data_IF_084569073808
#
_entry.id   IF_084569073808
#
_cell.length_a   1.000
_cell.length_b   1.000
_cell.length_c   1.000
_cell.angle_alpha   90.00
_cell.angle_beta   90.00
_cell.angle_gamma   90.00
#
_symmetry.space_group_name_H-M   'P 1'
#
loop_
_entity.id
_entity.type
_entity.pdbx_description
1 polymer ?
#
# COMPACT_ATOMS: atom_id res chain seq x y z
N UNK A 1 13.50 39.40 -13.23
CA UNK A 1 13.10 38.34 -12.79
C UNK A 1 12.53 37.40 -12.93
N UNK A 2 10.89 37.40 -13.42
CA UNK A 2 9.99 36.46 -13.61
C UNK A 2 9.66 36.06 -15.83
N UNK A 3 10.90 36.91 -16.31
CA UNK A 3 11.09 36.16 -17.56
C UNK A 3 12.33 34.82 -17.92
N UNK A 4 12.90 34.84 -16.90
CA UNK A 4 14.30 33.37 -16.30
C UNK A 4 13.58 32.21 -16.53
N UNK A 5 12.58 32.26 -15.45
CA UNK A 5 11.97 31.44 -14.87
C UNK A 5 11.16 30.66 -16.00
N UNK A 6 10.40 31.36 -16.66
CA UNK A 6 9.88 30.95 -17.69
C UNK A 6 10.48 30.18 -18.73
N UNK A 7 11.29 30.74 -18.83
CA UNK A 7 12.16 29.68 -20.13
C UNK A 7 12.99 28.51 -19.43
N UNK A 8 13.30 28.62 -17.90
CA UNK A 8 13.82 27.50 -17.52
C UNK A 8 12.88 26.48 -17.17
N UNK A 9 11.85 26.90 -17.09
CA UNK A 9 10.59 25.60 -16.61
C UNK A 9 10.65 24.77 -18.16
N UNK A 10 10.38 25.48 -19.33
CA UNK A 10 10.04 25.23 -20.70
C UNK A 10 11.56 24.84 -21.19
N UNK A 11 12.64 24.79 -20.81
CA UNK A 11 13.88 24.03 -21.25
C UNK A 11 13.66 22.84 -20.44
N UNK A 12 13.35 23.25 -18.89
CA UNK A 12 13.37 21.38 -18.33
C UNK A 12 11.78 21.28 -18.47
N UNK A 13 10.68 21.26 -19.13
CA UNK A 13 9.97 20.41 -19.62
C UNK A 13 10.35 19.67 -21.17
N UNK A 14 11.08 20.64 -22.17
CA UNK A 14 11.33 20.23 -23.36
C UNK A 14 12.56 18.65 -23.93
N UNK A 15 13.43 19.06 -22.78
CA UNK A 15 14.28 17.96 -21.99
C UNK A 15 14.10 16.76 -22.07
N UNK A 16 12.68 16.97 -20.94
CA UNK A 16 11.82 16.02 -20.31
C UNK A 16 11.14 15.20 -21.22
N UNK A 17 10.47 15.75 -21.76
CA UNK A 17 9.59 14.71 -23.13
C UNK A 17 10.78 14.20 -23.83
N UNK A 18 11.71 14.72 -24.19
CA UNK A 18 12.58 13.84 -25.07
C UNK A 18 13.50 12.50 -24.60
N UNK A 19 13.22 12.43 -23.60
CA UNK A 19 13.85 11.98 -22.73
C UNK A 19 12.89 10.50 -22.36
N UNK A 20 12.06 10.75 -22.32
CA UNK A 20 10.59 9.79 -21.93
C UNK A 20 9.89 9.13 -23.57
N UNK A 21 10.78 9.42 -24.67
CA UNK A 21 10.41 8.89 -26.66
C UNK A 21 11.44 8.03 -26.45
N UNK A 22 12.63 7.42 -25.50
CA UNK A 22 13.74 6.91 -25.57
C UNK A 22 14.36 5.63 -24.64
N UNK A 23 13.21 5.60 -23.83
CA UNK A 23 13.70 4.54 -22.45
C UNK A 23 13.37 3.25 -22.82
N UNK A 24 14.22 2.71 -23.11
CA UNK A 24 14.91 1.06 -23.35
C UNK A 24 13.47 0.52 -22.03
N UNK A 25 13.14 -0.55 -21.94
CA UNK A 25 12.21 -1.34 -20.77
C UNK A 25 13.29 -1.49 -19.68
N UNK A 26 14.68 -1.59 -19.75
CA UNK A 26 16.01 -1.75 -18.67
C UNK A 26 15.77 -0.71 -17.67
N UNK A 27 15.39 0.68 -18.53
CA UNK A 27 15.76 1.91 -18.09
C UNK A 27 14.68 2.27 -17.31
N UNK A 28 13.65 1.32 -17.34
CA UNK A 28 11.96 1.97 -16.73
C UNK A 28 12.34 0.93 -15.18
N UNK A 29 13.06 -0.10 -15.33
CA UNK A 29 13.26 -1.40 -14.08
C UNK A 29 14.35 -0.27 -13.32
N UNK A 30 15.51 0.31 -13.66
CA UNK A 30 16.43 0.64 -12.93
C UNK A 30 16.00 1.92 -12.22
N UNK A 31 15.44 2.68 -12.80
CA UNK A 31 15.03 3.96 -12.85
C UNK A 31 14.58 4.54 -10.89
N UNK A 32 15.70 5.31 -10.49
CA UNK A 32 15.43 5.94 -9.50
C UNK A 32 15.08 7.66 -9.14
N UNK A 33 14.36 7.64 -10.07
CA UNK A 33 14.12 9.12 -9.86
C UNK A 33 12.42 9.31 -9.53
N UNK A 34 12.41 10.09 -8.43
CA UNK A 34 11.16 10.56 -7.52
C UNK A 34 10.11 10.89 -8.41
N UNK A 35 10.25 11.34 -9.07
CA UNK A 35 8.77 11.89 -10.18
C UNK A 35 8.24 10.53 -10.79
N UNK A 36 8.84 10.07 -11.33
CA UNK A 36 8.89 8.28 -12.36
C UNK A 36 8.61 7.88 -10.95
N UNK A 37 8.87 7.09 -9.96
CA UNK A 37 8.36 6.38 -8.90
C UNK A 37 7.05 6.61 -8.39
N UNK A 38 7.26 8.31 -8.22
CA UNK A 38 5.58 8.45 -7.60
C UNK A 38 4.17 8.62 -8.56
N UNK A 39 4.65 8.98 -10.13
CA UNK A 39 3.99 8.60 -11.13
C UNK A 39 3.42 6.83 -11.12
N UNK A 40 3.99 6.35 -11.11
CA UNK A 40 4.19 4.51 -11.47
C UNK A 40 3.02 4.44 -9.92
N UNK A 41 3.55 4.79 -8.77
CA UNK A 41 2.56 4.59 -7.69
C UNK A 41 1.24 5.41 -8.26
N UNK A 42 0.81 6.12 -8.46
CA UNK A 42 -0.53 6.89 -9.19
C UNK A 42 -1.17 5.98 -9.96
N UNK A 43 -0.50 5.06 -10.98
CA UNK A 43 -0.83 4.16 -12.01
C UNK A 43 -1.26 3.17 -10.83
N UNK A 44 -0.51 2.84 -10.17
CA UNK A 44 -1.06 1.15 -9.49
C UNK A 44 -1.92 1.81 -9.16
N UNK A 45 -2.39 2.80 -8.08
CA UNK A 45 -3.18 2.89 -7.24
C UNK A 45 -4.64 2.86 -8.20
N UNK A 46 -4.36 3.82 -9.12
CA UNK A 46 -5.55 3.70 -9.84
C UNK A 46 -6.22 2.07 -10.50
N UNK A 47 -5.16 1.30 -10.81
CA UNK A 47 -5.48 -0.03 -11.33
C UNK A 47 -5.95 -0.47 -9.62
N UNK A 48 -5.38 -0.82 -8.87
CA UNK A 48 -5.99 -1.02 -7.60
C UNK A 48 -7.61 -0.41 -7.35
N UNK A 49 -7.97 0.77 -7.56
CA UNK A 49 -9.06 2.05 -7.12
C UNK A 49 -9.41 0.94 -8.41
N UNK A 50 -9.41 1.16 -9.47
CA UNK A 50 -10.68 0.54 -11.03
C UNK A 50 -11.05 -1.11 -10.43
N UNK A 51 -10.42 -1.82 -10.17
CA UNK A 51 -10.73 -3.20 -9.68
C UNK A 51 -11.46 -3.01 -8.87
N UNK A 52 -11.55 -2.37 -7.52
CA UNK A 52 -12.54 -2.21 -6.45
C UNK A 52 -13.22 -1.25 -6.64
N UNK A 53 -13.76 -0.04 -7.60
CA UNK A 53 -14.93 0.40 -7.91
C UNK A 53 -15.53 -0.33 -8.95
N UNK A 54 -14.98 -1.35 -9.73
CA UNK A 54 -15.74 -2.78 -10.53
C UNK A 54 -16.49 -3.47 -9.26
N UNK A 55 -16.08 -3.91 -8.07
CA UNK A 55 -16.63 -5.04 -7.27
C UNK A 55 -17.55 -4.36 -6.43
N UNK A 56 -17.35 -3.07 -6.70
CA UNK A 56 -18.72 -2.11 -5.87
C UNK A 56 -20.15 -2.03 -6.23
N UNK A 57 -19.76 -2.53 -7.77
CA UNK A 57 -20.62 -2.29 -8.78
C UNK A 57 -21.66 -3.39 -8.43
N UNK A 58 -20.57 -4.95 -8.20
CA UNK A 58 -21.54 -5.78 -8.26
C UNK A 58 -22.08 -6.42 -6.74
N UNK A 59 -21.46 -5.17 -6.12
CA UNK A 59 -21.96 -5.33 -4.20
C UNK A 59 -23.12 -4.67 -4.89
N UNK A 60 -23.45 -3.66 -5.04
CA UNK A 60 -24.65 -2.39 -5.50
C UNK A 60 -25.83 -3.56 -6.00
N UNK A 61 -25.36 -4.13 -7.76
CA UNK A 61 -26.60 -5.11 -8.27
C UNK A 61 -27.00 -5.53 -7.44
N UNK A 62 -26.04 -6.79 -6.54
CA UNK A 62 -26.92 -8.01 -5.43
C UNK A 62 -27.50 -7.65 -4.69
N UNK A 63 -27.67 -6.27 -4.11
CA UNK A 63 -27.99 -5.99 -3.09
C UNK A 63 -29.63 -5.00 -3.77
N UNK A 64 -29.06 -4.40 -5.05
CA UNK A 64 -30.58 -4.19 -5.40
C UNK A 64 -32.11 -4.73 -5.48
N UNK A 65 -32.05 -6.04 -4.90
CA UNK A 65 -33.57 -6.78 -5.09
C UNK A 65 -33.18 -7.67 -3.95
N UNK A 66 -34.18 -8.52 -3.32
CA UNK A 66 -34.29 -9.68 -2.39
C UNK A 66 -33.49 -10.36 -2.78
N UNK A 67 -33.11 -11.30 -2.12
CA UNK A 67 -32.70 -12.40 -2.67
C UNK A 67 -30.70 -12.94 -3.10
N UNK A 68 -31.03 -14.09 -3.70
CA UNK A 68 -28.95 -14.04 -4.37
C UNK A 68 -29.69 -14.07 -5.84
N UNK A 69 -28.85 -12.99 -6.43
CA UNK A 69 -29.36 -12.85 -7.86
C UNK A 69 -28.22 -13.28 -8.95
N UNK A 70 -27.25 -12.54 -8.53
CA UNK A 70 -25.91 -12.55 -9.31
C UNK A 70 -25.13 -13.48 -8.39
N UNK A 71 -24.69 -13.97 -6.84
CA UNK A 71 -24.04 -14.40 -6.69
C UNK A 71 -24.28 -15.52 -5.35
N UNK A 72 -23.28 -16.62 -5.25
CA UNK A 72 -23.39 -17.07 -4.24
C UNK A 72 -22.98 -16.65 -2.94
N UNK A 73 -23.71 -16.96 -1.68
CA UNK A 73 -23.07 -16.64 -0.61
C UNK A 73 -22.09 -16.12 -0.34
N UNK A 74 -21.00 -17.26 -0.82
CA UNK A 74 -19.71 -17.38 -0.72
C UNK A 74 -18.74 -16.42 -1.59
N UNK A 75 -19.06 -16.35 -2.55
CA UNK A 75 -18.61 -15.35 -3.81
C UNK A 75 -19.08 -14.08 -3.43
N UNK A 76 -20.03 -13.67 -3.00
CA UNK A 76 -20.67 -12.74 -2.14
C UNK A 76 -19.88 -11.74 -1.10
N UNK A 77 -19.28 -12.94 -0.30
CA UNK A 77 -18.84 -12.56 0.85
C UNK A 77 -17.36 -12.17 -0.14
N UNK A 78 -16.79 -13.01 -0.32
CA UNK A 78 -14.94 -12.60 -1.53
C UNK A 78 -15.62 -11.59 -1.76
N UNK A 79 -16.43 -11.33 -2.74
CA UNK A 79 -16.31 -9.65 -3.44
C UNK A 79 -16.12 -8.68 -2.41
N UNK A 80 -16.96 -8.49 -1.31
CA UNK A 80 -16.94 -7.83 -0.25
C UNK A 80 -15.68 -7.74 0.25
N UNK A 81 -14.98 -8.87 0.96
CA UNK A 81 -13.59 -8.74 1.02
C UNK A 81 -12.58 -7.89 0.08
N UNK A 82 -12.41 -8.08 -0.72
CA UNK A 82 -11.43 -7.96 -2.08
C UNK A 82 -11.84 -6.38 -2.25
N UNK A 83 -12.87 -6.37 -2.19
CA UNK A 83 -13.37 -4.50 -2.60
C UNK A 83 -12.83 -3.66 -0.98
N UNK A 84 -13.02 -3.58 -0.58
CA UNK A 84 -12.19 -3.63 1.11
C UNK A 84 -10.84 -3.53 0.82
N UNK A 85 -9.81 -4.34 0.76
CA UNK A 85 -8.74 -4.59 0.36
C UNK A 85 -8.25 -3.85 -0.64
N UNK A 86 -8.95 -3.89 -1.89
CA UNK A 86 -8.59 -3.21 -2.65
C UNK A 86 -8.58 -1.75 -2.68
N UNK A 87 -9.37 -1.37 -2.46
CA UNK A 87 -9.95 0.33 -1.70
C UNK A 87 -8.94 1.21 -0.70
N UNK A 88 -8.94 0.28 -0.06
CA UNK A 88 -7.67 1.07 1.25
C UNK A 88 -6.74 0.67 1.12
N UNK A 89 -5.75 -0.60 0.89
CA UNK A 89 -4.32 -1.44 0.51
C UNK A 89 -4.01 -0.75 -0.87
N UNK A 90 -4.42 -1.23 -1.57
CA UNK A 90 -4.28 -0.63 -3.23
C UNK A 90 -4.42 0.65 -3.77
N UNK A 91 -5.49 1.26 -3.16
CA UNK A 91 -5.71 2.61 -4.21
C UNK A 91 -5.26 3.85 -2.99
N UNK A 92 -6.00 3.31 -1.75
CA UNK A 92 -5.23 4.64 -1.07
C UNK A 92 -3.93 4.90 -1.05
N UNK A 93 -3.67 3.79 -0.18
CA UNK A 93 -2.15 3.99 0.52
C UNK A 93 -0.85 3.98 -0.49
N UNK A 94 -0.71 3.28 -1.81
CA UNK A 94 -0.13 3.56 -2.90
C UNK A 94 -0.12 4.80 -3.72
N UNK A 95 -1.51 5.63 -3.77
CA UNK A 95 -2.08 6.44 -4.41
C UNK A 95 -1.40 8.29 -3.68
N UNK A 96 -1.62 8.02 -2.17
CA UNK A 96 -1.16 9.59 -1.17
C UNK A 96 -0.27 8.92 -0.45
N UNK A 97 0.30 7.97 0.26
CA UNK A 97 1.90 7.66 0.36
C UNK A 97 2.89 7.46 -0.75
N UNK A 98 2.29 6.48 -1.54
CA UNK A 98 3.68 6.49 -2.35
C UNK A 98 3.93 7.35 -3.76
N UNK A 99 2.59 7.82 -3.90
CA UNK A 99 2.19 9.02 -5.20
C UNK A 99 3.04 10.73 -4.87
N UNK A 100 1.41 10.75 -4.04
CA UNK A 100 1.98 12.45 -3.57
C UNK A 100 3.01 12.61 -2.89
N UNK A 101 3.20 11.46 -2.14
CA UNK A 101 4.76 11.30 -1.32
C UNK A 101 5.87 11.70 -1.58
N UNK A 102 6.13 10.85 -2.81
CA UNK A 102 6.95 10.98 -3.22
C UNK A 102 7.42 12.19 -4.18
N UNK A 103 6.41 12.56 -4.52
CA UNK A 103 6.22 13.47 -5.68
C UNK A 103 6.27 15.21 -5.04
N UNK A 104 5.73 15.39 -4.03
CA UNK A 104 5.25 16.42 -3.00
C UNK A 104 6.59 16.84 -2.36
N UNK A 105 7.16 15.46 -1.50
CA UNK A 105 8.45 16.00 -0.54
C UNK A 105 9.20 16.18 -1.21
N UNK A 106 10.08 16.32 -2.09
CA UNK A 106 11.20 16.64 -2.82
C UNK A 106 11.13 18.00 -3.08
N UNK A 107 10.03 17.96 -3.82
CA UNK A 107 9.28 19.30 -4.61
C UNK A 107 9.44 20.36 -3.27
N UNK A 108 9.05 20.26 -2.01
CA UNK A 108 8.57 21.25 -1.00
C UNK A 108 9.53 21.29 -0.10
N UNK A 109 10.38 20.26 0.16
CA UNK A 109 11.65 20.70 0.58
C UNK A 109 12.82 20.98 -0.08
N UNK A 110 12.62 21.59 -1.46
CA UNK A 110 13.35 21.77 -2.56
C UNK A 110 14.95 21.12 -2.75
N UNK A 111 14.54 19.56 -2.24
CA UNK A 111 15.70 18.56 -2.30
C UNK A 111 15.63 18.02 -3.96
N UNK A 112 17.01 17.73 -4.59
CA UNK A 112 16.77 17.27 -5.91
C UNK A 112 16.23 15.50 -6.04
N UNK A 113 16.32 15.39 -4.89
CA UNK A 113 15.59 13.11 -4.91
C UNK A 113 15.46 12.91 -3.16
N UNK A 114 15.26 12.02 -3.17
CA UNK A 114 15.16 11.23 -1.86
C UNK A 114 16.36 10.78 -1.45
N UNK A 115 16.17 10.05 -0.14
CA UNK A 115 17.74 10.23 0.34
C UNK A 115 18.13 8.45 -0.07
N UNK A 116 17.00 8.15 -0.10
CA UNK A 116 17.90 6.62 -0.26
C UNK A 116 16.84 5.60 -1.83
N UNK A 117 17.30 6.82 -2.87
CA UNK A 117 16.66 6.44 -4.44
C UNK A 117 16.47 4.83 -4.30
N UNK A 118 17.43 3.97 -4.73
CA UNK A 118 17.24 2.54 -4.57
C UNK A 118 15.92 2.05 -4.06
N UNK A 119 15.99 2.40 -2.39
CA UNK A 119 14.87 1.86 -1.60
C UNK A 119 13.44 2.09 -2.14
N UNK A 120 13.27 3.36 -2.86
CA UNK A 120 12.11 3.72 -2.75
C UNK A 120 12.20 3.46 -4.31
N UNK A 121 13.10 2.76 -5.24
CA UNK A 121 12.65 1.73 -6.31
C UNK A 121 12.22 0.61 -6.18
N UNK A 122 12.95 0.11 -5.08
CA UNK A 122 12.65 -1.30 -4.59
C UNK A 122 11.31 -1.45 -3.72
N UNK A 123 10.35 -0.26 -3.14
CA UNK A 123 9.25 -0.06 -2.47
C UNK A 123 8.67 -0.22 -3.81
N UNK A 124 8.30 0.67 -5.18
CA UNK A 124 7.71 0.55 -5.60
C UNK A 124 7.45 -0.98 -6.52
N UNK A 125 8.17 -1.28 -6.72
CA UNK A 125 8.38 -3.21 -7.45
C UNK A 125 7.48 -4.13 -6.45
N UNK A 126 7.56 -4.13 -5.27
CA UNK A 126 7.33 -4.69 -4.12
C UNK A 126 5.98 -4.62 -4.44
N UNK A 127 5.53 -3.03 -4.12
CA UNK A 127 3.89 -2.97 -4.10
C UNK A 127 3.05 -3.34 -5.86
N UNK A 128 4.06 -3.23 -6.50
CA UNK A 128 3.51 -4.21 -7.95
C UNK A 128 2.91 -5.43 -8.08
N UNK A 129 4.20 -6.23 -7.54
CA UNK A 129 4.23 -7.77 -7.27
C UNK A 129 3.37 -8.20 -6.14
N UNK A 130 3.06 -6.99 -4.91
CA UNK A 130 1.70 -7.56 -4.17
C UNK A 130 0.64 -7.07 -4.91
N UNK A 131 0.14 -6.34 -5.74
CA UNK A 131 -1.17 -5.82 -6.82
C UNK A 131 -1.08 -7.13 -7.44
N UNK A 132 -0.08 -7.61 -8.07
CA UNK A 132 -0.64 -9.08 -8.66
C UNK A 132 -0.97 -10.29 -8.04
N UNK A 133 -0.63 -10.63 -6.92
CA UNK A 133 -0.50 -11.80 -6.21
C UNK A 133 -2.05 -11.34 -5.32
N UNK A 134 -2.07 -10.21 -5.20
CA UNK A 134 -3.59 -9.89 -4.83
C UNK A 134 -4.93 -10.16 -6.01
N UNK A 135 -4.27 -10.34 -7.39
CA UNK A 135 -5.22 -9.97 -8.27
C UNK A 135 -5.56 -11.61 -7.89
N UNK A 136 -4.40 -12.64 -8.14
CA UNK A 136 -4.43 -14.22 -8.46
C UNK A 136 -5.20 -14.81 -7.23
N UNK A 137 -4.96 -14.36 -5.80
CA UNK A 137 -6.21 -14.44 -4.99
C UNK A 137 -7.82 -14.40 -5.44
N UNK A 138 -8.12 -13.08 -6.03
CA UNK A 138 -9.17 -12.91 -6.11
C UNK A 138 -9.58 -13.71 -7.25
N UNK A 139 -9.08 -14.45 -7.97
CA UNK A 139 -9.21 -15.06 -9.20
C UNK A 139 -9.21 -16.71 -9.12
N UNK A 140 -8.66 -17.36 -7.69
CA UNK A 140 -8.28 -18.83 -7.26
C UNK A 140 -9.51 -19.22 -6.11
N UNK A 141 -9.86 -20.17 -6.43
CA UNK A 141 -11.00 -21.23 -5.10
C UNK A 141 -12.26 -20.05 -4.94
N UNK A 142 -12.68 -19.06 -5.60
CA UNK A 142 -13.82 -18.54 -5.40
C UNK A 142 -13.52 -17.42 -5.19
N UNK A 143 -11.99 -16.90 -4.54
CA UNK A 143 -11.58 -15.88 -4.02
C UNK A 143 -11.59 -16.21 -2.25
N UNK A 144 -11.64 -14.77 -1.65
CA UNK A 144 -11.24 -15.28 -0.08
C UNK A 144 -12.43 -14.23 0.48
N UNK A 145 -13.18 -15.58 1.02
CA UNK A 145 -14.40 -14.95 1.87
C UNK A 145 -14.24 -14.29 3.49
N UNK A 146 -13.08 -14.01 3.80
CA UNK A 146 -12.91 -14.09 5.45
C UNK A 146 -13.69 -12.85 5.63
N UNK A 147 -13.79 -11.54 5.03
CA UNK A 147 -14.06 -10.48 5.87
C UNK A 147 -12.50 -9.76 5.30
N UNK A 148 -12.44 -8.18 5.32
CA UNK A 148 -11.64 -7.16 5.36
C UNK A 148 -10.28 -7.32 6.22
N UNK A 149 -10.84 -7.22 7.44
CA UNK A 149 -10.36 -7.52 9.25
C UNK A 149 -10.15 -9.16 9.31
N UNK A 150 -9.72 -9.93 8.21
CA UNK A 150 -9.52 -11.52 8.74
C UNK A 150 -9.82 -12.58 9.85
N UNK A 151 -11.36 -11.86 10.69
CA UNK A 151 -11.46 -12.45 11.47
C UNK A 151 -11.41 -14.08 11.93
N UNK A 152 -10.39 -14.58 13.05
CA UNK A 152 -10.19 -15.97 12.83
C UNK A 152 -11.78 -16.76 14.04
N UNK A 153 -12.62 -17.63 13.50
CA UNK A 153 -11.50 -18.61 12.96
C UNK A 153 -11.86 -18.62 11.08
N UNK A 154 -12.65 -17.40 10.80
CA UNK A 154 -13.12 -17.90 9.05
C UNK A 154 -11.50 -17.56 8.25
N UNK A 155 -10.84 -16.96 9.20
CA UNK A 155 -9.27 -17.01 7.58
C UNK A 155 -8.72 -17.68 7.97
N UNK A 156 -9.15 -19.38 8.66
CA UNK A 156 -8.25 -20.03 8.78
C UNK A 156 -8.51 -21.60 8.12
N UNK A 157 -9.90 -21.20 7.31
CA UNK A 157 -10.13 -22.06 6.01
C UNK A 157 -9.54 -22.46 4.85
N UNK A 158 -9.45 -23.76 4.49
CA UNK A 158 -8.22 -24.46 3.80
C UNK A 158 -8.56 -23.34 2.21
N UNK A 159 -8.49 -22.18 2.02
CA UNK A 159 -8.01 -22.06 0.34
C UNK A 159 -7.02 -21.37 0.21
N UNK A 160 -6.57 -21.81 -1.17
CA UNK A 160 -5.08 -21.41 -1.28
C UNK A 160 -5.26 -19.72 -1.76
N UNK A 161 -6.58 -19.18 -1.71
CA UNK A 161 -6.44 -18.20 -2.24
C UNK A 161 -6.28 -17.23 -0.91
N UNK A 162 -6.67 -17.19 0.04
CA UNK A 162 -5.92 -16.88 1.33
C UNK A 162 -4.82 -16.57 1.47
N UNK A 163 -3.98 -17.70 1.60
CA UNK A 163 -2.12 -17.67 1.61
C UNK A 163 -1.92 -17.00 0.24
N UNK A 164 -2.22 -16.64 -0.72
CA UNK A 164 -1.86 -15.64 -1.55
C UNK A 164 -2.24 -13.98 -1.08
N UNK A 165 -3.51 -13.72 -0.82
CA UNK A 165 -3.72 -12.78 0.30
C UNK A 165 -2.39 -12.20 1.27
N UNK A 166 -2.70 -13.55 2.23
CA UNK A 166 -1.53 -12.75 3.23
C UNK A 166 -0.18 -12.59 2.49
N UNK A 167 0.21 -13.52 1.59
CA UNK A 167 1.85 -13.19 1.31
C UNK A 167 1.44 -11.84 0.40
N UNK A 168 0.73 -11.49 -0.31
CA UNK A 168 0.26 -10.16 -0.97
C UNK A 168 0.68 -8.94 0.11
N UNK A 169 -0.31 -9.31 0.99
CA UNK A 169 -0.53 -7.75 2.08
C UNK A 169 1.03 -8.05 2.97
N UNK A 170 1.95 -9.36 3.21
CA UNK A 170 3.03 -9.00 3.70
C UNK A 170 3.87 -8.21 2.56
N UNK A 171 3.83 -8.30 1.29
CA UNK A 171 4.86 -8.00 0.55
C UNK A 171 4.71 -6.23 0.10
N UNK A 172 3.52 -5.92 0.25
CA UNK A 172 2.95 -4.55 0.33
C UNK A 172 3.03 -3.94 2.41
N UNK A 173 2.83 -4.50 3.09
CA UNK A 173 3.58 -3.85 4.15
C UNK A 173 5.40 -3.89 4.29
N UNK A 174 5.75 -4.82 3.81
CA UNK A 174 7.73 -4.59 3.61
C UNK A 174 7.38 -3.24 2.87
N UNK A 175 6.65 -3.39 1.79
CA UNK A 175 6.99 -1.80 0.46
C UNK A 175 6.43 -0.62 1.53
N UNK A 176 5.37 -0.49 2.07
CA UNK A 176 5.19 0.65 2.88
C UNK A 176 6.18 0.91 4.12
N UNK A 177 6.29 -0.28 4.45
CA UNK A 177 7.82 0.02 5.56
C UNK A 177 9.26 0.88 4.93
N UNK A 178 9.61 0.07 3.73
CA UNK A 178 10.68 0.98 3.17
C UNK A 178 10.50 2.15 2.87
N UNK A 179 9.41 2.44 2.20
CA UNK A 179 8.70 3.67 1.79
C UNK A 179 8.81 4.72 3.30
N UNK A 180 8.06 4.74 4.48
CA UNK A 180 7.96 5.49 4.98
C UNK A 180 9.57 5.46 6.06
N UNK A 181 10.38 4.27 6.03
CA UNK A 181 11.76 4.64 6.71
C UNK A 181 12.54 6.01 5.51
N UNK A 182 12.47 5.83 4.42
CA UNK A 182 12.68 6.59 2.84
C UNK A 182 12.35 8.34 3.62
N UNK A 183 11.02 8.25 4.00
CA UNK A 183 10.47 9.23 4.10
C UNK A 183 11.26 10.28 5.68
N UNK A 184 10.79 9.12 6.49
CA UNK A 184 11.13 9.71 7.81
C UNK A 184 12.39 10.41 7.32
N UNK A 185 13.70 9.57 7.36
CA UNK A 185 15.16 10.10 6.92
C UNK A 185 15.49 11.30 6.03
N UNK A 186 14.81 11.05 5.15
CA UNK A 186 14.58 12.51 4.29
C UNK A 186 13.94 13.87 4.44
N UNK A 187 12.62 14.05 5.29
CA UNK A 187 12.58 14.81 5.83
C UNK A 187 13.45 15.23 7.40
N UNK A 188 14.10 14.17 8.00
CA UNK A 188 14.96 14.78 9.11
C UNK A 188 16.37 15.42 8.74
N UNK A 189 16.69 14.99 7.53
CA UNK A 189 18.09 15.24 6.79
C UNK A 189 17.92 16.96 6.11
N UNK A 190 16.51 17.02 5.40
CA UNK A 190 16.27 18.21 4.88
C UNK A 190 15.99 19.15 6.46
N UNK A 191 15.39 18.76 7.18
CA UNK A 191 15.52 19.86 8.39
C UNK A 191 16.69 19.91 9.17
N UNK A 192 17.92 19.80 8.69
CA UNK A 192 18.87 20.24 9.19
C UNK A 192 19.02 20.44 10.61
N UNK A 193 19.46 19.78 11.51
CA UNK A 193 19.55 19.44 13.21
C UNK A 193 19.46 20.79 13.73
N UNK A 194 20.16 22.24 13.17
CA UNK A 194 19.99 23.37 13.44
C UNK A 194 18.67 24.01 13.35
N UNK A 195 18.01 23.60 12.38
CA UNK A 195 16.56 23.95 11.92
C UNK A 195 15.49 23.47 12.27
N UNK A 196 15.85 22.40 13.50
CA UNK A 196 14.34 22.19 14.64
C UNK A 196 14.16 23.25 15.09
N UNK A 197 14.70 24.24 15.20
CA UNK A 197 14.17 25.47 16.03
C UNK A 197 13.09 26.30 14.91
N UNK A 198 13.30 25.66 13.37
CA UNK A 198 12.57 26.18 12.08
C UNK A 198 11.85 25.59 11.62
N UNK A 199 11.44 24.55 12.36
CA UNK A 199 10.23 23.28 12.03
C UNK A 199 9.28 24.17 12.02
N UNK A 200 8.67 25.31 12.00
CA UNK A 200 7.33 26.20 12.18
C UNK A 200 7.37 26.27 10.87
N UNK A 201 8.56 26.42 9.71
CA UNK A 201 7.95 26.95 8.13
C UNK A 201 8.20 25.50 7.39
N UNK A 202 7.92 24.61 7.75
CA UNK A 202 7.49 23.50 6.86
C UNK A 202 5.83 23.30 6.87
N UNK A 203 5.79 23.20 5.48
CA UNK A 203 3.73 22.74 5.06
C UNK A 203 3.48 21.97 5.83
N UNK A 204 2.05 21.99 5.46
CA UNK A 204 1.78 20.97 6.93
C UNK A 204 1.39 19.37 5.97
N UNK A 205 1.60 19.34 4.66
CA UNK A 205 2.29 17.83 4.06
C UNK A 205 3.16 17.38 4.31
N UNK A 206 4.34 17.64 4.36
CA UNK A 206 5.33 17.40 4.93
C UNK A 206 5.22 16.86 6.33
N UNK A 207 4.81 17.28 7.16
CA UNK A 207 4.41 17.32 8.80
C UNK A 207 3.46 15.94 8.63
N UNK A 208 2.56 15.73 8.00
CA UNK A 208 1.32 14.72 8.28
C UNK A 208 2.14 13.64 7.44
N UNK A 209 3.24 13.58 6.30
CA UNK A 209 3.61 12.44 5.90
C UNK A 209 4.96 11.82 6.60
N UNK A 210 5.13 12.43 7.47
CA UNK A 210 6.51 12.58 8.75
C UNK A 210 5.88 11.44 10.17
N UNK A 211 4.46 12.14 10.22
CA UNK A 211 4.05 11.36 11.48
C UNK A 211 3.11 10.07 10.81
N UNK A 212 2.13 9.93 10.08
CA UNK A 212 2.03 9.07 9.14
C UNK A 212 2.83 7.90 8.88
N UNK A 213 4.38 8.09 8.68
CA UNK A 213 5.53 7.29 8.64
C UNK A 213 5.77 6.50 9.77
N UNK A 214 5.83 7.49 11.09
CA UNK A 214 6.50 6.97 12.20
C UNK A 214 5.30 6.22 12.63
N UNK A 215 3.65 6.35 12.46
CA UNK A 215 3.08 5.34 12.48
C UNK A 215 2.83 4.01 12.22
N UNK A 216 3.28 4.11 10.54
CA UNK A 216 3.07 2.84 9.86
C UNK A 216 4.40 2.07 10.25
N UNK A 217 5.28 3.06 10.44
CA UNK A 217 7.08 1.86 11.26
C UNK A 217 6.54 1.02 12.45
N UNK A 218 5.20 1.64 13.53
CA UNK A 218 5.63 0.59 14.27
C UNK A 218 4.17 -0.24 13.96
N UNK A 219 3.03 0.37 13.53
CA UNK A 219 1.81 -0.87 13.29
C UNK A 219 1.95 -1.85 12.32
N UNK A 220 2.79 -1.59 11.08
CA UNK A 220 3.38 -2.54 10.03
C UNK A 220 3.23 -4.36 10.88
N UNK A 221 4.62 -3.66 11.54
CA UNK A 221 5.40 -5.11 12.45
C UNK A 221 4.25 -5.73 12.78
N UNK A 222 3.61 -5.67 13.70
CA UNK A 222 2.58 -6.04 14.61
C UNK A 222 1.50 -6.32 13.71
N UNK A 223 0.77 -6.21 12.65
CA UNK A 223 0.20 -7.19 11.52
C UNK A 223 0.44 -7.81 10.94
N UNK A 224 1.95 -7.58 10.55
CA UNK A 224 2.78 -8.71 9.84
C UNK A 224 3.21 -9.74 10.75
N UNK A 225 2.96 -9.80 11.65
CA UNK A 225 3.23 -10.31 13.21
C UNK A 225 1.90 -11.54 13.16
N UNK A 226 0.38 -10.81 13.58
CA UNK A 226 -0.73 -11.15 13.52
C UNK A 226 -0.56 -12.36 12.28
N UNK A 227 -0.43 -11.82 11.07
CA UNK A 227 -0.33 -12.29 9.93
C UNK A 227 -0.10 -13.44 9.83
N UNK A 228 1.51 -13.38 10.01
CA UNK A 228 2.32 -14.93 10.45
C UNK A 228 1.83 -16.09 11.21
N UNK A 229 1.35 -15.32 12.15
CA UNK A 229 0.41 -16.61 13.64
C UNK A 229 -0.75 -17.03 12.69
N UNK A 230 -1.32 -16.92 11.72
CA UNK A 230 -2.49 -17.35 11.03
C UNK A 230 -1.92 -18.24 9.84
N UNK A 231 -0.66 -17.97 9.00
CA UNK A 231 0.01 -18.70 8.22
C UNK A 231 0.32 -20.17 9.02
N UNK A 232 0.90 -19.84 10.23
CA UNK A 232 1.39 -20.48 11.07
C UNK A 232 0.07 -21.84 11.64
N UNK A 233 -0.61 -21.14 12.02
CA UNK A 233 -2.02 -21.98 12.39
C UNK A 233 -2.82 -22.72 11.27
N UNK A 234 -2.39 -22.54 10.13
CA UNK A 234 -2.73 -22.84 8.67
C UNK A 234 -2.38 -23.94 8.55
N UNK A 235 -0.67 -23.89 8.63
CA UNK A 235 0.44 -24.67 7.57
C UNK A 235 1.31 -25.71 8.87
N UNK A 236 1.20 -25.40 9.78
CA UNK A 236 2.31 -25.61 10.74
C UNK A 236 1.29 -26.27 11.93
N UNK A 237 0.11 -26.25 12.13
CA UNK A 237 -0.78 -26.64 13.03
C UNK A 237 -0.90 -26.45 14.59
N UNK A 238 -0.17 -24.96 14.09
CA UNK A 238 0.22 -24.19 15.77
C UNK A 238 -1.14 -23.65 16.52
N UNK A 239 -1.25 -23.40 17.58
CA UNK A 239 -2.73 -23.23 18.07
C UNK A 239 -2.28 -21.81 18.89
N UNK A 240 -1.85 -20.68 18.24
CA UNK A 240 -2.25 -19.44 18.37
C UNK A 240 -3.58 -18.88 18.83
N UNK A 241 -4.56 -18.83 17.72
CA UNK A 241 -5.82 -18.60 17.79
C UNK A 241 -7.02 -19.68 17.66
N UNK A 242 -6.68 -20.99 18.39
CA UNK A 242 -7.29 -21.80 18.59
C UNK A 242 -7.68 -22.18 20.03
N UNK A 243 -8.82 -22.09 20.21
CA UNK A 243 -9.63 -21.99 22.06
C UNK A 243 -9.26 -23.10 22.21
N UNK A 244 -9.74 -24.73 21.39
CA UNK A 244 -9.58 -26.02 22.21
C UNK A 244 -7.95 -26.54 22.40
N UNK A 245 -7.05 -25.42 21.79
CA UNK A 245 -5.88 -25.80 22.05
C UNK A 245 -5.07 -24.60 23.15
N UNK A 246 -5.94 -24.07 23.36
CA UNK A 246 -5.57 -22.92 24.37
C UNK A 246 -4.89 -21.66 23.79
N UNK A 247 -5.34 -21.31 22.49
CA UNK A 247 -5.37 -20.53 22.04
C UNK A 247 -6.49 -19.40 22.17
N UNK A 248 -6.23 -17.97 21.54
CA UNK A 248 -7.15 -16.51 21.82
C UNK A 248 -7.76 -15.86 20.54
N UNK A 249 -8.74 -16.28 20.10
CA UNK A 249 -9.54 -15.44 19.03
C UNK A 249 -9.12 -13.99 18.86
N UNK A 250 -9.46 -13.34 20.35
CA UNK A 250 -9.14 -12.23 20.48
C UNK A 250 -8.28 -11.72 20.52
N UNK A 251 -7.10 -12.28 20.85
CA UNK A 251 -5.48 -11.73 20.31
C UNK A 251 -5.23 -11.36 19.03
N UNK A 252 -5.80 -12.15 17.83
CA UNK A 252 -5.57 -11.77 16.53
C UNK A 252 -6.58 -10.70 16.36
N UNK A 253 -7.97 -10.01 16.85
CA UNK A 253 -8.55 -8.77 17.16
C UNK A 253 -7.93 -7.69 17.64
N UNK A 254 -7.69 -8.12 18.53
CA UNK A 254 -6.58 -6.68 19.21
C UNK A 254 -5.49 -6.79 18.45
N UNK A 255 -4.26 -6.85 17.61
CA UNK A 255 -3.64 -6.88 17.10
C UNK A 255 -3.81 -6.43 15.80
N UNK A 256 -4.51 -6.82 15.11
CA UNK A 256 -5.57 -6.24 13.55
C UNK A 256 -5.99 -4.86 13.76
N UNK A 257 -6.70 -4.72 14.90
CA UNK A 257 -7.43 -3.27 15.27
C UNK A 257 -5.97 -2.20 15.65
N UNK A 258 -4.95 -2.78 16.27
CA UNK A 258 -3.76 -2.30 16.77
C UNK A 258 -3.09 -1.13 15.77
N UNK A 259 -2.89 -2.20 14.27
CA UNK A 259 -3.01 -1.81 13.39
C UNK A 259 -3.76 -0.72 12.51
N UNK A 260 -5.08 -0.57 12.71
CA UNK A 260 -6.17 0.01 12.17
C UNK A 260 -6.20 1.43 12.91
N UNK A 261 -6.23 1.42 14.05
CA UNK A 261 -6.15 2.65 14.95
C UNK A 261 -5.01 3.49 14.94
N UNK A 262 -3.75 2.76 14.98
CA UNK A 262 -2.44 3.76 14.54
C UNK A 262 -2.77 4.76 13.21
#
# INVERSE_FOLDING_TARGET
MLKNSITFYRLFKLNKLKRIKGLSLNQIFITTNHIFIGGVYIVSGWIGGSIGFGLSIIIRLELSLPGLIICSSIQYNSILTMHGIFMILFMIMPLLIGGFGNILIPLMLSSSDMIFPRLNALSLWLVINSLFFMVLAMLLDGGVNAGWTFYVPLSIMNYYSVDLMFFSLHIAGLSSLLGSINFIITLLKACNLSILYSSCFLPLFPWSIFFTSILLILSLPVLAGSITMIIFDRHFNTSFFDPVRGGSILLFQHLFWFFVFL
#
